data_IF_088943548195
#
_entry.id   IF_088943548195
#
_cell.length_a   1.000
_cell.length_b   1.000
_cell.length_c   1.000
_cell.angle_alpha   90.00
_cell.angle_beta   90.00
_cell.angle_gamma   90.00
#
_symmetry.space_group_name_H-M   'P 1'
#
loop_
_entity.id
_entity.type
_entity.pdbx_description
1 polymer ?
#
# COMPACT_ATOMS: atom_id res chain seq x y z
N UNK A 1 19.88 -14.50 12.08
CA UNK A 1 20.67 -14.43 10.62
C UNK A 1 20.10 -13.81 9.61
N UNK A 2 20.51 -12.40 9.22
CA UNK A 2 19.58 -12.15 8.13
C UNK A 2 20.09 -12.94 6.23
N UNK A 3 19.40 -12.96 5.92
CA UNK A 3 20.02 -13.99 4.90
C UNK A 3 19.43 -12.80 3.60
N UNK A 4 19.95 -12.51 2.50
CA UNK A 4 19.61 -11.67 1.49
C UNK A 4 19.17 -12.69 0.27
N UNK A 5 18.28 -12.91 0.07
CA UNK A 5 17.95 -13.45 -1.43
C UNK A 5 17.66 -12.83 -2.38
N UNK A 6 17.71 -13.56 -4.06
CA UNK A 6 17.90 -13.04 -5.03
C UNK A 6 16.09 -12.33 -5.36
N UNK A 7 16.43 -11.40 -5.90
CA UNK A 7 14.64 -10.50 -6.08
C UNK A 7 14.03 -11.60 -7.10
N UNK A 8 12.22 -12.24 -6.97
CA UNK A 8 12.18 -12.56 -8.07
C UNK A 8 11.57 -12.09 -9.46
N UNK A 9 12.08 -12.73 -10.16
CA UNK A 9 11.73 -12.70 -11.34
C UNK A 9 10.61 -11.80 -12.22
N UNK A 10 9.63 -12.21 -11.19
CA UNK A 10 8.04 -12.00 -11.79
C UNK A 10 7.43 -11.50 -10.27
N UNK A 11 6.70 -10.46 -10.37
CA UNK A 11 5.70 -10.66 -9.02
C UNK A 11 4.46 -10.48 -10.10
N UNK A 12 3.21 -10.28 -8.82
CA UNK A 12 1.63 -10.94 -8.99
C UNK A 12 0.87 -10.37 -7.81
N UNK A 13 0.19 -9.40 -8.64
CA UNK A 13 -0.66 -8.37 -8.12
C UNK A 13 -2.47 -8.66 -8.08
N UNK A 14 -2.74 -9.37 -6.97
CA UNK A 14 -3.57 -10.22 -6.55
C UNK A 14 -5.28 -9.29 -6.29
N UNK A 15 -6.10 -9.36 -6.56
CA UNK A 15 -7.36 -8.19 -6.75
C UNK A 15 -7.87 -8.75 -4.99
N UNK A 16 -8.15 -10.28 -5.20
CA UNK A 16 -8.75 -10.57 -3.88
C UNK A 16 -8.49 -10.57 -2.32
N UNK A 17 -6.75 -9.72 -2.39
CA UNK A 17 -6.08 -9.35 -1.75
C UNK A 17 -6.86 -8.17 -0.87
N UNK A 18 -7.59 -7.45 -1.59
CA UNK A 18 -8.42 -6.16 -1.36
C UNK A 18 -9.52 -6.25 -1.05
N UNK A 19 -9.97 -6.91 -0.15
CA UNK A 19 -11.46 -7.19 0.42
C UNK A 19 -12.16 -5.68 -0.37
N UNK A 20 -13.35 -6.21 -0.70
CA UNK A 20 -14.73 -5.34 -0.94
C UNK A 20 -14.29 -4.51 -2.60
N UNK A 21 -13.14 -4.69 -3.05
CA UNK A 21 -12.36 -4.58 -4.46
C UNK A 21 -13.31 -4.85 -5.32
N UNK A 22 -13.81 -3.77 -6.44
CA UNK A 22 -14.03 -4.71 -7.98
C UNK A 22 -13.36 -3.98 -9.34
N UNK A 23 -12.19 -5.30 -9.58
CA UNK A 23 -10.98 -4.88 -9.88
C UNK A 23 -12.08 -5.01 -11.67
N UNK A 24 -11.29 -3.80 -11.79
CA UNK A 24 -11.22 -3.01 -13.60
C UNK A 24 -9.89 -2.99 -14.38
N UNK A 25 -9.34 -3.60 -14.65
CA UNK A 25 -7.79 -3.75 -15.56
C UNK A 25 -7.58 -2.63 -16.05
N UNK A 26 -6.62 -2.02 -15.75
CA UNK A 26 -6.05 -0.88 -16.75
C UNK A 26 -5.02 -0.98 -17.62
N UNK A 27 -4.24 -2.54 -17.64
CA UNK A 27 -3.25 -2.76 -18.32
C UNK A 27 -3.70 -3.85 -19.23
N UNK A 28 -3.04 -4.13 -20.09
CA UNK A 28 -2.64 -5.28 -21.37
C UNK A 28 -1.42 -5.74 -21.13
N UNK A 29 -1.88 -7.55 -21.50
CA UNK A 29 -0.47 -8.38 -21.55
C UNK A 29 0.42 -7.60 -22.74
N UNK A 30 1.77 -7.78 -22.44
CA UNK A 30 2.34 -7.08 -23.05
C UNK A 30 2.77 -5.46 -22.75
N UNK A 31 2.06 -4.67 -22.28
CA UNK A 31 2.02 -3.44 -21.63
C UNK A 31 3.63 -3.54 -21.03
N UNK A 32 4.36 -2.34 -21.23
CA UNK A 32 5.28 -2.22 -20.03
C UNK A 32 4.50 -1.14 -19.14
N UNK A 33 5.11 -1.55 -17.87
CA UNK A 33 4.90 -0.43 -16.61
C UNK A 33 6.03 -0.20 -15.64
N UNK A 34 5.73 1.12 -15.41
CA UNK A 34 6.95 1.55 -14.38
C UNK A 34 6.36 1.07 -12.74
N UNK A 35 7.37 0.73 -11.88
CA UNK A 35 6.81 0.95 -10.43
C UNK A 35 6.04 1.98 -10.10
N UNK A 36 4.67 2.25 -9.73
CA UNK A 36 3.85 3.26 -9.12
C UNK A 36 2.51 3.14 -10.11
N UNK A 37 2.94 2.70 -11.28
CA UNK A 37 1.94 2.47 -12.74
C UNK A 37 0.70 1.42 -12.13
N UNK A 38 -0.65 2.41 -12.09
CA UNK A 38 -1.58 1.20 -11.87
C UNK A 38 -1.89 0.38 -12.77
N UNK A 39 -1.86 -1.17 -12.39
CA UNK A 39 -2.40 -1.66 -12.96
C UNK A 39 -3.80 -2.56 -12.99
N UNK A 40 -4.54 -2.29 -12.03
CA UNK A 40 -5.95 -2.36 -11.86
C UNK A 40 -6.43 -1.46 -11.10
N UNK A 41 -8.17 -0.85 -11.22
CA UNK A 41 -8.23 -0.19 -10.42
C UNK A 41 -10.02 -0.57 -10.07
N UNK A 42 -10.45 0.26 -8.54
CA UNK A 42 -11.53 0.00 -8.60
C UNK A 42 -12.96 0.52 -9.53
N UNK A 43 -13.31 -0.39 -9.61
CA UNK A 43 -14.62 -0.44 -11.05
C UNK A 43 -15.49 0.78 -10.31
N UNK A 44 -15.93 0.45 -9.06
CA UNK A 44 -16.73 1.85 -8.35
C UNK A 44 -16.04 3.14 -8.05
N UNK A 45 -15.02 3.37 -8.12
CA UNK A 45 -13.95 4.63 -7.70
C UNK A 45 -12.78 4.27 -8.36
N UNK A 46 -12.82 4.61 -9.74
CA UNK A 46 -11.38 4.56 -10.70
C UNK A 46 -10.88 5.42 -10.71
N UNK A 47 -10.71 6.08 -9.48
CA UNK A 47 -9.65 7.06 -8.62
C UNK A 47 -9.08 6.19 -8.04
N UNK A 48 -9.11 5.44 -7.49
CA UNK A 48 -8.17 4.12 -6.53
C UNK A 48 -7.81 2.70 -7.53
N UNK A 49 -6.43 3.28 -7.63
CA UNK A 49 -5.85 2.59 -8.09
C UNK A 49 -4.72 1.62 -7.34
N UNK A 50 -4.40 0.43 -7.88
CA UNK A 50 -3.51 -0.24 -7.23
C UNK A 50 -2.66 -0.91 -8.57
N UNK A 51 -1.26 -0.03 -7.64
CA UNK A 51 -0.21 0.74 -8.37
C UNK A 51 0.99 -1.23 -8.52
N UNK A 52 1.90 -1.19 -9.87
CA UNK A 52 2.68 -2.37 -9.84
C UNK A 52 3.58 -2.09 -8.49
N UNK A 53 4.26 -2.57 -8.32
CA UNK A 53 5.39 -2.95 -7.39
C UNK A 53 6.84 -3.00 -8.03
N UNK A 54 7.03 -3.23 -8.96
CA UNK A 54 8.17 -3.46 -10.05
C UNK A 54 7.80 -3.20 -11.14
N UNK A 55 8.72 -2.58 -11.65
CA UNK A 55 8.89 -2.18 -13.39
C UNK A 55 9.06 -2.97 -13.79
N UNK A 56 8.12 -2.85 -15.09
CA UNK A 56 8.20 -4.21 -16.31
C UNK A 56 7.92 -4.69 -17.53
N UNK A 57 7.47 -5.66 -17.88
CA UNK A 57 6.50 -6.26 -18.45
C UNK A 57 5.32 -7.15 -18.25
N UNK A 58 3.93 -6.21 -18.19
CA UNK A 58 3.02 -7.27 -18.11
C UNK A 58 2.63 -8.91 -18.92
N UNK A 59 3.45 -9.79 -18.01
CA UNK A 59 3.17 -11.20 -18.96
C UNK A 59 1.93 -11.93 -19.06
N UNK A 60 1.11 -11.27 -17.87
CA UNK A 60 -0.42 -12.48 -18.03
C UNK A 60 -1.44 -11.52 -17.27
N UNK A 61 -2.46 -11.64 -17.68
CA UNK A 61 -4.25 -10.66 -16.96
C UNK A 61 -4.49 -12.18 -16.88
N UNK A 62 -4.51 -12.78 -15.66
CA UNK A 62 -4.93 -14.60 -15.42
C UNK A 62 -6.33 -14.18 -14.88
N UNK A 63 -7.58 -14.41 -15.83
CA UNK A 63 -8.57 -14.76 -15.35
C UNK A 63 -9.39 -16.10 -15.07
N UNK A 64 -10.68 -15.99 -13.86
CA UNK A 64 -10.97 -17.11 -13.61
C UNK A 64 -12.55 -17.22 -14.34
N UNK A 65 -13.18 -18.00 -13.65
CA UNK A 65 -14.72 -17.73 -13.63
C UNK A 65 -15.59 -16.54 -13.87
N UNK A 66 -16.26 -16.54 -14.72
CA UNK A 66 -17.39 -15.34 -15.41
C UNK A 66 -16.31 -14.00 -15.36
N UNK A 67 -14.79 -14.40 -16.25
CA UNK A 67 -14.27 -13.17 -16.04
C UNK A 67 -13.32 -12.34 -15.16
N UNK A 68 -14.03 -13.02 -13.76
CA UNK A 68 -13.00 -12.63 -12.84
C UNK A 68 -11.41 -12.57 -12.43
N UNK A 69 -10.91 -11.66 -12.29
CA UNK A 69 -9.50 -11.10 -12.69
C UNK A 69 -8.93 -11.88 -11.08
N UNK A 70 -7.84 -12.86 -11.71
CA UNK A 70 -7.25 -13.77 -10.43
C UNK A 70 -6.31 -13.12 -9.64
N UNK A 71 -5.14 -12.70 -10.91
CA UNK A 71 -3.49 -11.84 -10.90
C UNK A 71 -3.74 -10.99 -11.77
N UNK A 72 -2.52 -10.21 -11.64
CA UNK A 72 -1.60 -9.26 -12.77
C UNK A 72 -0.58 -9.63 -12.59
N UNK A 73 0.13 -10.19 -13.30
CA UNK A 73 1.51 -10.46 -13.35
C UNK A 73 2.58 -9.45 -14.15
N UNK A 74 3.63 -9.26 -13.43
CA UNK A 74 4.61 -8.48 -14.22
C UNK A 74 6.13 -9.19 -14.00
N UNK A 75 6.74 -9.12 -15.24
CA UNK A 75 7.90 -9.54 -15.31
C UNK A 75 8.69 -8.43 -14.93
N UNK A 76 9.69 -8.25 -13.84
CA UNK A 76 10.23 -7.22 -13.75
C UNK A 76 11.96 -6.94 -14.43
N UNK A 77 11.82 -5.88 -14.75
CA UNK A 77 13.10 -5.28 -15.49
C UNK A 77 14.36 -5.53 -14.70
N UNK A 78 15.65 -5.52 -15.00
CA UNK A 78 17.01 -5.45 -14.41
C UNK A 78 16.89 -4.33 -13.75
N UNK A 79 16.66 -3.59 -14.49
CA UNK A 79 17.01 -1.41 -14.14
C UNK A 79 15.47 -1.33 -13.77
N UNK A 80 14.97 -1.17 -12.32
CA UNK A 80 13.91 -0.69 -11.98
C UNK A 80 13.58 1.00 -12.61
N UNK A 81 12.69 1.25 -12.92
CA UNK A 81 11.97 2.59 -13.20
C UNK A 81 10.52 2.92 -12.21
N UNK A 82 10.88 4.33 -12.13
CA UNK A 82 9.63 4.70 -11.15
C UNK A 82 8.63 5.13 -11.87
N UNK A 83 7.41 5.59 -11.41
CA UNK A 83 7.06 6.76 -11.71
C UNK A 83 6.90 8.13 -10.47
N UNK A 84 6.86 9.03 -11.53
CA UNK A 84 7.38 10.50 -10.73
C UNK A 84 5.92 10.99 -10.45
N UNK A 85 5.61 10.99 -8.98
CA UNK A 85 4.63 12.16 -8.30
C UNK A 85 4.93 13.42 -7.41
N UNK A 86 6.53 13.50 -7.70
CA UNK A 86 6.97 14.37 -7.37
C UNK A 86 7.48 14.32 -5.51
N UNK A 87 7.82 14.99 -5.51
CA UNK A 87 9.05 15.47 -3.95
C UNK A 87 7.96 16.60 -3.40
N UNK A 88 7.25 16.13 -2.10
CA UNK A 88 6.14 16.90 -1.40
C UNK A 88 6.51 16.47 0.01
N UNK A 89 6.82 17.52 0.54
CA UNK A 89 6.65 17.98 2.13
C UNK A 89 5.65 17.54 2.57
N UNK A 90 5.04 16.80 3.68
CA UNK A 90 4.04 15.97 4.04
C UNK A 90 3.36 17.05 5.44
N UNK A 91 4.75 18.32 5.74
CA UNK A 91 4.15 19.16 6.75
C UNK A 91 3.62 20.18 6.11
N UNK A 92 3.58 20.73 5.19
CA UNK A 92 2.97 21.40 4.19
C UNK A 92 1.54 20.94 3.55
N UNK A 93 1.14 19.59 3.70
CA UNK A 93 0.11 19.13 2.57
C UNK A 93 -0.70 19.63 3.64
N UNK A 94 -2.37 19.46 3.15
CA UNK A 94 -3.53 19.23 3.99
C UNK A 94 -3.97 17.89 3.55
N UNK A 95 -4.99 17.67 4.46
CA UNK A 95 -5.18 15.87 4.58
C UNK A 95 -6.03 16.23 2.86
N UNK A 96 -6.55 16.48 2.61
CA UNK A 96 -7.00 16.24 1.05
C UNK A 96 -6.10 16.17 -0.09
N UNK A 97 -4.51 16.87 -0.01
CA UNK A 97 -3.92 16.84 -0.73
C UNK A 97 -2.71 15.63 -0.23
N UNK A 98 -2.91 15.18 0.75
CA UNK A 98 -2.65 13.84 1.23
C UNK A 98 -3.25 12.77 0.60
N UNK A 99 -4.88 12.80 0.87
CA UNK A 99 -5.89 11.80 0.16
C UNK A 99 -5.36 11.76 -1.54
N UNK A 100 -5.23 13.15 -2.35
CA UNK A 100 -4.89 12.99 -3.68
C UNK A 100 -3.49 12.16 -3.83
N UNK A 101 -2.58 12.55 -3.25
CA UNK A 101 -1.57 12.01 -3.43
C UNK A 101 -1.08 10.56 -3.00
N UNK A 102 -1.85 9.83 -2.15
CA UNK A 102 -2.06 8.61 -1.99
C UNK A 102 -2.95 8.08 -2.89
N UNK A 103 -3.73 8.33 -3.89
CA UNK A 103 -4.70 8.34 -5.06
C UNK A 103 -3.68 8.03 -5.87
N UNK A 104 -3.16 9.30 -6.29
CA UNK A 104 -2.00 9.28 -7.72
C UNK A 104 -1.34 8.25 -7.54
N UNK A 105 -0.86 7.92 -6.26
CA UNK A 105 0.48 7.15 -5.95
C UNK A 105 -0.42 5.42 -5.97
N UNK A 106 -1.56 5.24 -6.17
CA UNK A 106 -2.14 3.54 -6.11
C UNK A 106 -2.10 3.02 -4.33
N UNK A 107 -1.28 3.65 -3.36
CA UNK A 107 -1.57 3.61 -2.51
C UNK A 107 -2.81 3.71 -1.18
N UNK A 108 -3.86 4.33 -2.09
CA UNK A 108 -5.12 4.64 -1.07
C UNK A 108 -5.41 3.49 -0.77
N UNK A 109 -6.07 2.48 -1.24
CA UNK A 109 -6.68 1.64 -1.46
C UNK A 109 -5.80 0.27 -0.30
N UNK A 110 -5.13 0.25 -0.09
CA UNK A 110 -3.90 -0.17 0.94
C UNK A 110 -4.54 0.10 2.35
N UNK A 111 -5.14 0.92 2.24
CA UNK A 111 -5.90 0.85 3.93
C UNK A 111 -6.99 0.44 3.99
N UNK A 112 -7.43 -0.03 5.42
CA UNK A 112 -8.70 -0.73 5.41
C UNK A 112 -9.35 -0.34 6.43
N UNK A 113 -10.43 0.24 5.58
CA UNK A 113 -11.86 0.62 6.68
C UNK A 113 -12.19 -0.72 7.72
N UNK A 114 -12.04 -0.12 8.84
CA UNK A 114 -12.93 -0.73 10.17
C UNK A 114 -14.27 -0.79 10.35
N UNK A 115 -15.11 -1.32 10.78
CA UNK A 115 -14.56 -2.95 11.32
C UNK A 115 -14.73 -3.93 10.47
N UNK A 116 -14.87 -3.61 9.07
CA UNK A 116 -15.15 -4.90 8.01
C UNK A 116 -14.09 -4.86 7.21
N UNK A 117 -12.52 -4.26 7.78
CA UNK A 117 -11.23 -4.83 7.14
C UNK A 117 -11.44 -4.65 5.39
N UNK A 118 -12.38 -4.04 4.91
CA UNK A 118 -12.20 -3.63 3.24
C UNK A 118 -11.39 -2.70 2.79
N UNK A 119 -11.09 -2.58 1.52
CA UNK A 119 -9.92 -1.25 1.14
C UNK A 119 -10.71 -0.14 1.23
N UNK A 120 -10.15 0.96 1.44
CA UNK A 120 -10.75 2.43 2.16
C UNK A 120 -11.51 2.55 0.43
N UNK A 121 -12.90 3.52 0.53
CA UNK A 121 -12.97 4.05 -0.41
C UNK A 121 -12.94 6.31 -0.38
N UNK A 122 -12.75 6.72 -1.23
CA UNK A 122 -12.76 7.98 -0.91
C UNK A 122 -13.73 9.19 -0.30
N UNK A 123 -14.81 8.77 -0.73
CA UNK A 123 -16.15 9.01 0.08
C UNK A 123 -16.48 8.90 1.27
N UNK A 124 -15.44 8.46 2.38
CA UNK A 124 -15.69 8.23 3.90
C UNK A 124 -14.39 8.83 4.16
N UNK A 125 -14.86 9.48 5.09
CA UNK A 125 -13.15 10.41 5.81
C UNK A 125 -13.56 9.27 7.21
N UNK A 126 -11.88 8.95 7.66
CA UNK A 126 -11.71 8.28 8.84
C UNK A 126 -11.79 9.69 10.30
N UNK A 127 -12.50 8.90 11.37
CA UNK A 127 -12.11 9.07 12.69
C UNK A 127 -10.68 9.26 13.01
N UNK A 128 -9.88 8.19 12.67
CA UNK A 128 -8.83 8.11 13.18
C UNK A 128 -8.43 6.56 12.33
N UNK A 129 -6.72 6.71 12.36
CA UNK A 129 -6.23 5.72 11.55
C UNK A 129 -5.49 5.22 12.50
N UNK A 130 -5.30 3.98 12.25
CA UNK A 130 -4.59 2.99 13.46
C UNK A 130 -3.44 2.82 12.44
N UNK A 131 -1.93 2.38 12.88
CA UNK A 131 -0.87 2.35 12.13
C UNK A 131 -0.21 1.57 12.85
N UNK A 132 -0.28 -0.23 12.44
CA UNK A 132 0.33 -1.41 13.06
C UNK A 132 1.62 -1.47 12.87
N UNK A 133 2.82 -1.19 13.85
CA UNK A 133 4.14 -2.03 13.72
C UNK A 133 4.17 -2.94 14.48
N UNK A 134 3.20 -3.37 15.36
CA UNK A 134 2.88 -4.76 15.92
C UNK A 134 3.20 -6.04 15.15
N UNK A 135 4.37 -6.89 15.22
CA UNK A 135 4.13 -8.24 14.53
C UNK A 135 4.82 -9.34 15.51
N UNK A 136 3.78 -10.03 15.72
CA UNK A 136 2.69 -11.43 16.87
C UNK A 136 3.27 -12.25 16.36
N UNK A 137 2.54 -12.54 15.21
CA UNK A 137 2.25 -13.67 14.06
C UNK A 137 3.09 -14.71 14.14
N UNK A 138 3.01 -15.44 13.87
CA UNK A 138 3.97 -16.50 13.48
C UNK A 138 4.64 -16.35 12.23
N UNK A 139 5.81 -16.53 11.99
CA UNK A 139 6.54 -15.93 10.57
C UNK A 139 6.75 -14.98 10.01
N UNK A 140 6.11 -13.85 10.93
CA UNK A 140 6.11 -12.15 10.68
C UNK A 140 7.54 -11.80 10.33
N UNK A 141 7.96 -10.99 9.86
CA UNK A 141 9.02 -10.25 9.66
C UNK A 141 8.95 -9.49 10.99
N UNK A 142 10.75 -8.98 11.41
CA UNK A 142 11.06 -7.79 12.19
C UNK A 142 11.02 -6.53 11.85
N UNK A 143 9.82 -6.06 12.44
CA UNK A 143 9.55 -4.45 12.00
C UNK A 143 10.88 -3.99 12.00
N UNK A 144 11.28 -3.94 13.62
CA UNK A 144 12.68 -3.08 13.48
C UNK A 144 13.57 -3.41 12.61
N UNK A 145 14.47 -4.28 11.98
CA UNK A 145 14.99 -5.34 10.85
C UNK A 145 14.26 -4.36 9.35
N UNK A 146 13.14 -4.08 9.75
CA UNK A 146 12.48 -4.01 7.95
C UNK A 146 12.85 -2.42 8.27
N UNK A 147 12.68 -1.63 9.03
CA UNK A 147 12.49 -0.08 9.02
C UNK A 147 13.82 0.33 8.74
N UNK A 148 14.63 -0.32 9.69
CA UNK A 148 16.05 0.04 9.92
C UNK A 148 16.61 0.43 8.75
N UNK A 149 17.24 2.07 8.73
CA UNK A 149 17.32 2.90 7.65
C UNK A 149 16.12 3.85 6.87
N UNK A 150 15.09 3.19 7.19
CA UNK A 150 14.01 3.98 6.81
C UNK A 150 13.20 4.58 7.41
N UNK A 151 13.45 5.39 8.76
CA UNK A 151 12.79 5.93 10.07
C UNK A 151 12.23 6.86 9.45
N UNK A 152 13.08 7.74 8.93
CA UNK A 152 12.79 9.35 7.99
C UNK A 152 11.28 9.13 7.27
N UNK A 153 11.28 7.90 6.52
CA UNK A 153 10.56 7.86 5.42
C UNK A 153 9.11 7.13 6.24
N UNK A 154 9.20 6.99 7.45
CA UNK A 154 8.28 5.71 8.11
C UNK A 154 7.67 7.52 8.75
N UNK A 155 8.74 7.84 9.65
CA UNK A 155 8.02 9.83 9.97
C UNK A 155 7.71 10.47 8.82
N UNK A 156 7.62 10.38 7.94
CA UNK A 156 7.18 11.30 6.81
C UNK A 156 5.71 10.92 6.93
N UNK A 157 5.20 9.54 6.40
CA UNK A 157 4.40 8.57 6.38
C UNK A 157 3.25 9.06 7.21
N UNK A 158 3.72 9.06 8.57
CA UNK A 158 2.81 8.71 9.70
C UNK A 158 2.62 10.87 10.30
N UNK A 159 3.11 11.66 9.36
CA UNK A 159 3.23 12.95 9.51
C UNK A 159 1.86 13.40 8.56
N UNK A 160 2.34 12.57 7.18
CA UNK A 160 1.75 12.38 6.26
C UNK A 160 -0.14 12.27 6.83
N UNK A 161 -0.02 10.81 7.14
CA UNK A 161 -1.49 10.52 7.81
C UNK A 161 -2.26 10.88 8.61
N UNK A 162 -1.10 11.97 9.86
CA UNK A 162 -1.60 12.53 10.96
C UNK A 162 -2.68 14.03 10.22
N UNK A 163 -2.22 14.15 8.91
CA UNK A 163 -2.81 15.09 8.56
C UNK A 163 -4.36 14.84 8.04
N UNK A 164 -4.57 13.42 7.55
CA UNK A 164 -5.87 13.19 7.17
C UNK A 164 -6.74 13.33 9.01
N UNK A 165 -6.40 12.80 9.41
CA UNK A 165 -6.95 11.98 10.77
C UNK A 165 -5.86 11.60 11.91
N UNK A 166 -6.42 11.56 12.97
CA UNK A 166 -5.72 11.32 14.48
C UNK A 166 -5.30 10.23 13.90
N UNK A 167 -3.64 9.95 14.21
CA UNK A 167 -3.26 8.56 13.68
C UNK A 167 -3.28 7.78 15.84
N UNK A 168 -2.97 6.70 15.31
CA UNK A 168 -2.91 5.90 16.43
C UNK A 168 -1.34 4.88 16.36
N UNK A 169 -0.85 4.89 16.56
CA UNK A 169 0.63 4.10 16.41
C UNK A 169 0.86 2.45 17.22
N UNK A 170 0.05 1.11 16.69
CA UNK A 170 -0.03 0.46 17.77
C UNK A 170 2.06 -0.42 17.82
N UNK A 171 2.61 -0.10 18.63
CA UNK A 171 3.61 -0.68 18.62
C UNK A 171 4.04 -1.71 19.87
N UNK A 172 4.15 -2.81 20.58
CA UNK A 172 4.57 -3.73 20.90
C UNK A 172 6.36 -3.99 21.30
N UNK A 173 6.55 -3.87 22.33
CA UNK A 173 8.04 -4.40 22.54
C UNK A 173 8.06 -5.28 23.84
N UNK A 174 8.50 -6.67 23.39
CA UNK A 174 8.49 -7.34 24.72
C UNK A 174 8.50 -7.36 25.98
N UNK A 175 8.93 -6.31 25.93
CA UNK A 175 9.12 -5.82 27.68
C UNK A 175 8.22 -4.66 27.68
N UNK A 176 7.35 -5.19 28.77
CA UNK A 176 6.44 -4.47 29.72
C UNK A 176 6.33 -2.93 29.44
N UNK A 177 5.64 -2.65 28.16
CA UNK A 177 5.38 -1.00 28.15
C UNK A 177 4.11 -1.18 28.32
N UNK A 178 3.63 -0.53 29.98
CA UNK A 178 2.43 0.30 29.90
C UNK A 178 2.48 1.26 29.09
N UNK A 179 1.49 1.09 28.11
CA UNK A 179 1.28 2.16 27.47
C UNK A 179 0.52 3.43 28.20
N UNK A 180 0.88 4.72 27.94
CA UNK A 180 0.03 5.75 28.51
C UNK A 180 -1.08 6.00 28.24
N UNK A 181 -2.32 5.28 28.78
CA UNK A 181 -3.68 5.46 28.54
C UNK A 181 -3.80 6.94 29.18
N UNK A 182 -3.12 8.18 28.79
CA UNK A 182 -4.10 9.13 28.86
C UNK A 182 -2.95 10.24 28.11
N UNK A 183 -3.71 11.02 27.45
CA UNK A 183 -3.55 12.23 27.14
C UNK A 183 -4.72 12.99 27.29
N UNK A 184 -5.66 13.61 27.78
CA UNK A 184 -6.51 14.33 27.89
C UNK A 184 -6.83 15.06 26.97
#
# INVERSE_FOLDING_TARGET
TVTRLKPSAEYSLVPDDFVGVTPKVAVKEGDHVRAGDALFVNKRFPEVGFASPVSGTVTAVVRGDRRKVLRVTVKADAQQEYADFGVKDPSKLDGAAVVKALLEAGLFGYIDQLPYAVSTTPDTMPKAIFVSALRDKPLQGDFELELKGQEKDFQAGITALSRIARVHLGAVSYTHLTLPTTSR
#
